data_IF_984927896482
#
_entry.id   IF_984927896482
#
_cell.length_a   1.000
_cell.length_b   1.000
_cell.length_c   1.000
_cell.angle_alpha   90.00
_cell.angle_beta   90.00
_cell.angle_gamma   90.00
#
_symmetry.space_group_name_H-M   'P 1'
#
loop_
_entity.id
_entity.type
_entity.pdbx_description
1 polymer ?
#
# COMPACT_ATOMS: atom_id res chain seq x y z
N UNK A 1 -23.52 -13.08 32.32
CA UNK A 1 -23.46 -13.53 31.24
C UNK A 1 -23.95 -12.97 29.80
N UNK A 2 -24.49 -12.08 29.95
CA UNK A 2 -24.71 -11.21 28.24
C UNK A 2 -23.60 -10.55 27.77
N UNK A 3 -22.35 -9.93 27.81
CA UNK A 3 -21.68 -9.40 27.66
C UNK A 3 -20.74 -9.97 27.21
N UNK A 4 -20.06 -11.43 27.33
CA UNK A 4 -19.19 -12.74 26.37
C UNK A 4 -19.69 -12.59 25.12
N UNK A 5 -21.08 -12.88 25.08
CA UNK A 5 -21.87 -13.67 24.03
C UNK A 5 -21.41 -12.80 22.79
N UNK A 6 -22.41 -10.97 23.29
CA UNK A 6 -22.38 -10.27 22.22
C UNK A 6 -20.69 -9.65 21.97
N UNK A 7 -19.85 -9.67 23.01
CA UNK A 7 -18.46 -9.55 22.24
C UNK A 7 -17.86 -10.43 21.16
N UNK A 8 -18.56 -11.76 21.42
CA UNK A 8 -17.98 -12.82 20.33
C UNK A 8 -18.40 -13.02 19.14
N UNK A 9 -19.78 -12.28 19.02
CA UNK A 9 -21.11 -11.95 18.15
C UNK A 9 -20.33 -10.82 17.19
N UNK A 10 -20.27 -9.91 17.67
CA UNK A 10 -19.40 -8.35 17.27
C UNK A 10 -18.11 -8.90 16.56
N UNK A 11 -16.91 -9.56 17.22
CA UNK A 11 -15.70 -10.18 16.78
C UNK A 11 -15.83 -11.09 15.84
N UNK A 12 -16.85 -12.08 15.77
CA UNK A 12 -17.38 -13.32 14.62
C UNK A 12 -17.50 -12.04 13.41
N UNK A 13 -18.55 -11.04 13.27
CA UNK A 13 -18.95 -10.51 12.27
C UNK A 13 -18.03 -9.62 11.78
N UNK A 14 -17.22 -8.70 12.67
CA UNK A 14 -15.98 -8.13 11.89
C UNK A 14 -14.52 -8.91 11.31
N UNK A 15 -14.72 -10.35 11.42
CA UNK A 15 -13.71 -11.30 11.51
C UNK A 15 -14.11 -11.92 9.50
N UNK A 16 -15.83 -11.75 9.83
CA UNK A 16 -16.47 -12.49 8.88
C UNK A 16 -16.20 -11.55 7.39
N UNK A 17 -16.59 -9.62 7.72
CA UNK A 17 -16.37 -9.22 6.79
C UNK A 17 -15.33 -8.24 6.46
N UNK A 18 -14.14 -8.53 7.29
CA UNK A 18 -12.48 -8.55 6.84
C UNK A 18 -11.85 -9.55 5.76
N UNK A 19 -12.73 -10.66 5.95
CA UNK A 19 -12.29 -12.02 5.23
C UNK A 19 -13.15 -11.58 3.75
N UNK A 20 -14.00 -11.44 4.21
CA UNK A 20 -14.98 -11.16 2.94
C UNK A 20 -14.62 -9.76 1.90
N UNK A 21 -13.86 -8.21 2.45
CA UNK A 21 -13.69 -7.57 1.45
C UNK A 21 -11.70 -8.27 0.87
N UNK A 22 -11.42 -9.08 1.96
CA UNK A 22 -10.19 -10.15 1.47
C UNK A 22 -10.31 -10.31 0.00
N UNK A 23 -11.41 -11.45 0.07
CA UNK A 23 -11.89 -12.07 -0.80
C UNK A 23 -11.99 -11.42 -2.35
N UNK A 24 -13.05 -10.65 -2.04
CA UNK A 24 -13.59 -9.44 -2.78
C UNK A 24 -12.30 -8.67 -3.66
N UNK A 25 -11.71 -8.49 -2.84
CA UNK A 25 -9.75 -7.65 -3.84
C UNK A 25 -9.24 -9.12 -4.21
N UNK A 26 -9.37 -10.00 -3.82
CA UNK A 26 -8.10 -11.42 -4.29
C UNK A 26 -8.78 -11.35 -4.96
N UNK A 27 -9.88 -11.69 -5.93
CA UNK A 27 -11.10 -12.14 -6.99
C UNK A 27 -10.90 -10.72 -7.76
N UNK A 28 -11.03 -9.27 -7.28
CA UNK A 28 -10.77 -8.49 -8.24
C UNK A 28 -9.33 -8.22 -8.99
N UNK A 29 -8.08 -8.73 -8.13
CA UNK A 29 -6.79 -8.78 -8.71
C UNK A 29 -6.73 -9.51 -9.70
N UNK A 30 -6.75 -11.05 -9.36
CA UNK A 30 -7.34 -11.96 -10.01
C UNK A 30 -7.83 -12.18 -11.83
N UNK A 31 -8.93 -11.05 -11.66
CA UNK A 31 -9.40 -11.20 -12.69
C UNK A 31 -8.67 -10.20 -13.58
N UNK A 32 -7.81 -9.38 -13.55
CA UNK A 32 -7.27 -8.55 -13.97
C UNK A 32 -5.73 -8.85 -14.61
N UNK A 33 -5.91 -8.74 -16.21
CA UNK A 33 -4.68 -9.09 -17.00
C UNK A 33 -3.37 -8.47 -16.25
N UNK A 34 -3.55 -7.26 -15.74
CA UNK A 34 -2.34 -6.70 -14.36
C UNK A 34 -2.30 -7.02 -13.35
N UNK A 35 -2.48 -8.24 -13.05
CA UNK A 35 -2.22 -8.92 -11.37
C UNK A 35 -1.07 -9.06 -10.62
N UNK A 36 0.13 -8.64 -11.65
CA UNK A 36 1.68 -8.43 -10.91
C UNK A 36 1.89 -6.89 -10.55
N UNK A 37 1.23 -5.91 -10.83
CA UNK A 37 0.86 -4.85 -10.81
C UNK A 37 0.38 -4.49 -9.88
N UNK A 38 -0.87 -4.60 -9.94
CA UNK A 38 -2.20 -4.68 -9.10
C UNK A 38 -1.42 -5.41 -7.46
N UNK A 39 -0.78 -6.49 -7.71
CA UNK A 39 0.04 -7.04 -6.15
C UNK A 39 0.66 -6.28 -5.63
N UNK A 40 1.54 -5.64 -6.64
CA UNK A 40 3.24 -5.00 -5.76
C UNK A 40 2.03 -3.91 -5.34
N UNK A 41 1.25 -3.00 -6.35
CA UNK A 41 0.33 -1.95 -5.79
C UNK A 41 0.06 -2.23 -4.27
N UNK A 42 -1.05 -3.47 -3.76
CA UNK A 42 -1.71 -3.38 -3.03
C UNK A 42 -0.57 -3.93 -1.86
N UNK A 43 0.50 -4.56 -2.28
CA UNK A 43 2.11 -4.60 -0.70
C UNK A 43 2.11 -3.44 -0.66
N UNK A 44 2.31 -2.43 -1.08
CA UNK A 44 2.63 -0.58 -1.23
C UNK A 44 1.58 -0.04 -0.26
N UNK A 45 0.64 -0.41 -0.34
CA UNK A 45 -0.29 0.24 0.44
C UNK A 45 -0.80 -0.34 1.96
N UNK A 46 -0.55 -1.79 1.62
CA UNK A 46 -0.62 -2.62 3.09
C UNK A 46 0.41 -2.29 4.09
N UNK A 47 1.46 -1.59 3.36
CA UNK A 47 2.18 -1.19 4.96
C UNK A 47 1.98 0.39 4.66
N UNK A 48 0.93 1.14 4.84
CA UNK A 48 1.16 2.30 5.43
C UNK A 48 0.72 2.52 6.68
N UNK A 49 -0.43 1.10 7.03
CA UNK A 49 -0.86 1.16 8.30
C UNK A 49 -0.02 0.57 9.15
N UNK A 50 1.01 -0.05 8.79
CA UNK A 50 2.52 0.09 9.62
C UNK A 50 2.97 0.90 10.06
N UNK A 51 3.25 1.58 9.17
CA UNK A 51 4.19 3.31 9.06
C UNK A 51 3.42 4.09 9.61
N UNK A 52 1.56 4.21 10.06
CA UNK A 52 0.92 5.03 10.93
C UNK A 52 0.94 4.49 12.01
N UNK A 53 0.87 3.58 11.99
CA UNK A 53 1.07 3.08 13.76
C UNK A 53 3.04 3.27 14.18
N UNK A 54 3.86 3.53 13.44
CA UNK A 54 4.88 3.52 13.89
C UNK A 54 5.66 4.91 14.19
N UNK A 55 4.85 5.52 13.60
CA UNK A 55 5.03 7.49 13.50
C UNK A 55 4.26 7.77 14.46
N UNK A 56 3.29 7.45 14.97
CA UNK A 56 2.27 8.42 15.96
C UNK A 56 3.21 8.28 17.42
N UNK A 57 3.97 7.47 17.79
CA UNK A 57 4.65 7.56 18.85
C UNK A 57 5.87 7.81 18.94
N UNK A 58 6.31 8.48 17.67
CA UNK A 58 7.39 9.02 17.49
C UNK A 58 7.28 10.38 17.25
N UNK A 59 6.22 10.96 16.97
CA UNK A 59 5.43 12.04 16.91
C UNK A 59 6.05 12.89 15.51
N UNK A 60 6.30 11.54 14.35
CA UNK A 60 6.74 11.81 13.32
C UNK A 60 5.75 12.53 12.94
N UNK A 61 5.32 13.26 11.20
CA UNK A 61 4.66 13.29 10.73
C UNK A 61 4.25 12.85 9.38
N UNK A 62 2.69 12.66 9.33
CA UNK A 62 2.40 11.76 7.68
C UNK A 62 2.83 12.04 6.98
N UNK A 63 2.81 13.86 6.37
CA UNK A 63 3.58 14.27 5.36
C UNK A 63 5.34 14.29 5.64
N UNK A 64 6.26 13.98 4.80
CA UNK A 64 7.57 14.06 5.02
C UNK A 64 8.01 14.21 3.67
N UNK A 65 8.36 15.35 3.04
CA UNK A 65 8.30 16.05 1.85
C UNK A 65 10.15 15.36 1.53
N UNK A 66 10.72 15.55 2.13
CA UNK A 66 12.11 15.22 2.08
C UNK A 66 12.41 13.17 1.45
N UNK A 67 11.36 12.87 2.69
CA UNK A 67 11.35 11.20 2.13
C UNK A 67 10.54 11.47 0.33
N UNK A 68 9.88 12.10 0.41
CA UNK A 68 8.88 11.70 -0.78
C UNK A 68 10.05 12.07 -2.26
N UNK A 69 10.58 13.45 -1.89
CA UNK A 69 11.79 13.82 -3.06
C UNK A 69 13.00 12.46 -3.16
N UNK A 70 13.00 12.25 -2.00
CA UNK A 70 14.37 11.07 -2.30
C UNK A 70 13.48 9.48 -2.83
N UNK A 71 12.36 9.05 -2.84
CA UNK A 71 11.72 8.31 -3.18
C UNK A 71 11.37 8.49 -4.64
N UNK A 72 10.88 10.55 -4.93
CA UNK A 72 10.81 10.29 -6.76
C UNK A 72 12.26 10.12 -7.29
N UNK A 73 13.72 10.81 -6.91
CA UNK A 73 14.82 10.68 -7.04
C UNK A 73 14.93 9.32 -7.67
N UNK A 74 14.86 8.34 -6.28
CA UNK A 74 15.20 7.02 -6.75
C UNK A 74 14.27 5.88 -7.77
N UNK A 75 13.33 6.44 -7.93
CA UNK A 75 12.20 5.46 -8.97
C UNK A 75 12.22 6.21 -10.02
N UNK A 76 12.53 7.48 -10.83
CA UNK A 76 13.19 8.14 -11.83
C UNK A 76 14.58 7.24 -12.61
N UNK A 77 15.72 7.44 -11.34
CA UNK A 77 16.56 6.34 -11.61
C UNK A 77 16.61 5.17 -12.10
N UNK A 78 15.79 4.09 -11.27
CA UNK A 78 14.99 2.84 -11.73
C UNK A 78 14.96 2.78 -13.15
N UNK A 79 13.70 3.81 -13.19
CA UNK A 79 12.91 3.98 -14.41
C UNK A 79 14.21 4.30 -15.96
N UNK A 80 15.22 5.09 -15.47
CA UNK A 80 16.01 5.40 -16.35
C UNK A 80 16.70 4.58 -16.81
N UNK A 81 17.10 3.38 -15.22
CA UNK A 81 17.98 2.32 -15.73
C UNK A 81 17.26 1.23 -16.42
N UNK A 82 15.86 1.09 -16.48
CA UNK A 82 15.24 0.12 -17.23
C UNK A 82 14.45 0.58 -17.90
N UNK A 83 15.11 1.55 -19.13
CA UNK A 83 15.08 2.37 -20.46
C UNK A 83 13.28 2.84 -20.66
N UNK A 84 12.90 3.30 -19.48
CA UNK A 84 11.93 4.24 -19.46
C UNK A 84 12.25 5.94 -20.09
N UNK A 85 11.81 6.12 -20.81
CA UNK A 85 11.86 7.80 -21.27
C UNK A 85 10.96 8.54 -20.75
N UNK A 86 9.75 8.27 -20.48
CA UNK A 86 8.63 9.01 -19.64
C UNK A 86 8.92 9.02 -18.24
N UNK A 87 9.96 9.72 -17.74
CA UNK A 87 10.17 10.36 -16.55
C UNK A 87 9.28 11.05 -15.60
N UNK A 88 8.62 11.72 -16.45
CA UNK A 88 7.04 13.02 -15.76
C UNK A 88 6.32 12.24 -15.75
N UNK A 89 5.70 10.95 -16.62
CA UNK A 89 4.54 10.04 -16.05
C UNK A 89 4.67 9.27 -14.62
N UNK A 90 6.10 8.45 -15.03
CA UNK A 90 6.78 8.16 -13.16
C UNK A 90 6.40 8.74 -12.56
N UNK A 91 6.45 10.41 -12.46
CA UNK A 91 6.74 11.19 -11.27
C UNK A 91 5.00 11.08 -11.05
N UNK A 92 4.68 11.53 -11.32
CA UNK A 92 3.06 11.58 -11.10
C UNK A 92 2.46 10.43 -11.07
N UNK A 93 2.66 9.36 -11.53
CA UNK A 93 2.14 8.04 -10.50
C UNK A 93 2.54 7.97 -9.36
N UNK A 94 3.76 7.78 -9.38
CA UNK A 94 4.21 7.92 -7.58
C UNK A 94 3.99 9.20 -6.93
N UNK A 95 3.64 10.01 -7.03
CA UNK A 95 2.88 11.70 -6.83
C UNK A 95 1.04 11.10 -6.05
N UNK A 96 0.58 10.50 -6.73
CA UNK A 96 -0.46 9.78 -7.01
C UNK A 96 -0.79 8.23 -5.56
N UNK A 97 0.89 7.53 -5.85
CA UNK A 97 0.66 7.01 -4.67
C UNK A 97 1.09 7.80 -3.51
N UNK A 98 1.63 8.32 -2.94
CA UNK A 98 2.03 9.66 -1.87
C UNK A 98 0.67 9.77 -1.45
N UNK A 99 -0.09 10.26 -2.72
CA UNK A 99 -1.34 10.89 -1.69
C UNK A 99 -2.30 10.11 -1.33
N UNK A 100 -2.64 9.00 -2.19
CA UNK A 100 -3.48 7.78 -1.39
C UNK A 100 -2.78 7.03 0.04
N UNK A 101 -1.30 7.25 -0.19
CA UNK A 101 -0.64 6.34 1.09
C UNK A 101 -0.73 7.46 2.97
N UNK A 102 -1.14 8.54 2.08
CA UNK A 102 -1.68 9.63 2.97
C UNK A 102 -2.73 9.30 3.45
N UNK A 103 -4.25 9.33 2.57
CA UNK A 103 -5.19 9.34 3.03
C UNK A 103 -5.47 7.84 3.52
N UNK A 104 -4.38 7.00 3.48
CA UNK A 104 -4.68 5.27 4.20
C UNK A 104 -3.64 6.18 5.75
N UNK A 105 -3.11 6.92 6.00
CA UNK A 105 -2.44 6.94 7.50
C UNK A 105 -3.40 8.04 8.11
N UNK A 106 -3.89 8.71 7.62
CA UNK A 106 -4.88 10.06 8.02
C UNK A 106 -5.88 9.70 9.24
N UNK A 107 -6.85 8.96 8.67
CA UNK A 107 -7.45 7.97 9.68
C UNK A 107 -7.18 7.01 10.47
N UNK A 108 -5.92 6.47 10.64
CA UNK A 108 -5.41 6.04 11.51
C UNK A 108 -4.92 6.76 12.85
N UNK A 109 -4.71 7.99 12.39
CA UNK A 109 -4.40 9.20 13.52
C UNK A 109 -5.46 9.55 14.24
N UNK A 110 -6.94 9.49 13.99
CA UNK A 110 -7.79 10.32 14.40
C UNK A 110 -9.32 9.17 14.82
N UNK A 111 -8.94 7.74 14.35
CA UNK A 111 -10.07 7.19 14.95
C UNK A 111 -9.12 6.05 15.95
N UNK A 112 -7.73 5.42 15.68
CA UNK A 112 -7.45 4.54 16.34
C UNK A 112 -6.74 5.55 18.00
N UNK A 113 -6.67 6.31 17.86
CA UNK A 113 -5.49 7.20 18.85
C UNK A 113 -6.45 8.39 19.69
N UNK A 114 -7.14 9.23 18.95
CA UNK A 114 -8.28 9.90 19.92
C UNK A 114 -9.00 9.31 20.97
N UNK A 115 -9.62 8.16 20.25
CA UNK A 115 -10.73 7.81 20.68
C UNK A 115 -10.84 6.81 22.04
N UNK A 116 -9.61 6.17 22.06
CA UNK A 116 -8.94 5.24 22.76
C UNK A 116 -7.77 5.32 23.38
N UNK A 117 -6.88 5.62 24.31
CA UNK A 117 -5.63 5.19 24.65
C UNK A 117 -5.36 3.49 24.27
N UNK A 118 -4.46 3.31 23.76
CA UNK A 118 -4.07 2.00 23.14
C UNK A 118 -2.61 0.96 23.60
N UNK A 119 -2.46 0.77 23.90
CA UNK A 119 -0.98 0.07 24.20
C UNK A 119 -0.33 -0.11 22.75
N UNK A 120 0.69 1.35 23.28
CA UNK A 120 1.33 1.38 21.63
C UNK A 120 2.05 0.47 21.34
N UNK A 121 2.89 -0.10 22.58
CA UNK A 121 4.27 -1.53 22.50
C UNK A 121 3.25 -2.00 21.49
N UNK A 122 2.18 -2.65 21.92
CA UNK A 122 1.28 -4.12 21.34
C UNK A 122 1.18 -3.24 19.96
N UNK A 123 0.93 -1.96 19.52
CA UNK A 123 0.44 -1.78 18.23
C UNK A 123 1.67 -1.47 17.22
N UNK A 124 2.55 -1.37 17.60
CA UNK A 124 3.93 -1.45 17.11
C UNK A 124 4.29 -2.96 16.71
N UNK A 125 4.52 -3.60 17.82
CA UNK A 125 4.67 -5.09 17.25
C UNK A 125 4.03 -5.59 16.86
N UNK A 126 2.56 -5.63 16.28
CA UNK A 126 1.42 -6.04 15.66
C UNK A 126 1.96 -5.48 14.33
N UNK A 127 2.01 -4.10 13.98
CA UNK A 127 2.36 -3.63 13.23
C UNK A 127 3.77 -4.46 12.28
N UNK A 128 4.83 -4.42 13.26
CA UNK A 128 6.32 -5.18 12.46
C UNK A 128 5.78 -6.19 12.35
N UNK A 129 4.82 -7.29 12.74
CA UNK A 129 4.72 -9.24 12.86
C UNK A 129 3.57 -8.91 11.15
N UNK A 130 2.82 -8.16 10.93
CA UNK A 130 1.95 -7.92 10.01
C UNK A 130 3.41 -7.59 8.37
N UNK A 131 4.19 -7.06 8.70
CA UNK A 131 5.28 -6.43 7.41
C UNK A 131 5.97 -7.86 7.18
N UNK A 132 6.44 -9.00 8.63
CA UNK A 132 7.02 -9.54 8.35
C UNK A 132 6.23 -11.02 7.40
N UNK A 133 4.63 -10.77 7.67
CA UNK A 133 3.97 -11.46 6.80
C UNK A 133 3.79 -11.44 5.71
N UNK A 134 3.78 -10.30 5.18
CA UNK A 134 4.06 -9.39 3.81
C UNK A 134 5.21 -9.85 3.12
N UNK A 135 6.07 -9.84 4.19
CA UNK A 135 7.60 -10.22 3.45
C UNK A 135 7.87 -11.51 3.14
N UNK A 136 7.18 -12.76 3.70
CA UNK A 136 7.22 -14.13 3.68
C UNK A 136 5.93 -14.59 2.55
N UNK A 137 4.80 -13.97 2.10
CA UNK A 137 3.49 -13.76 1.53
C UNK A 137 4.21 -13.59 0.10
N UNK A 138 5.27 -12.02 0.04
CA UNK A 138 5.10 -11.90 -1.49
C UNK A 138 6.91 -12.81 -1.80
N UNK A 139 7.45 -13.51 -1.01
CA UNK A 139 8.33 -14.12 -1.20
C UNK A 139 9.91 -13.08 -1.50
N UNK A 140 10.10 -12.14 -0.76
CA UNK A 140 11.06 -10.91 -1.06
C UNK A 140 12.33 -11.58 0.10
N UNK A 141 13.30 -12.39 -0.50
CA UNK A 141 14.29 -13.07 0.12
C UNK A 141 15.36 -12.07 0.49
N UNK A 142 15.52 -10.83 0.23
CA UNK A 142 16.57 -10.24 -0.01
C UNK A 142 16.19 -9.28 1.46
N UNK A 143 15.08 -9.07 1.86
CA UNK A 143 14.54 -8.28 3.36
C UNK A 143 15.19 -8.85 4.57
N UNK A 144 15.83 -8.85 4.91
CA UNK A 144 16.35 -9.20 6.28
C UNK A 144 15.32 -8.76 7.34
N UNK A 145 14.93 -9.15 8.27
CA UNK A 145 13.79 -8.93 9.26
C UNK A 145 13.97 -10.17 10.63
N UNK A 146 13.93 -9.04 11.37
CA UNK A 146 14.01 -10.20 13.18
C UNK A 146 12.79 -11.01 13.18
N UNK A 147 13.02 -12.31 13.74
CA UNK A 147 12.27 -13.52 13.28
C UNK A 147 12.01 -13.39 14.99
N UNK A 148 12.46 -12.91 15.96
CA UNK A 148 12.30 -13.40 17.14
C UNK A 148 11.15 -12.35 17.82
N UNK A 149 9.97 -13.24 18.66
CA UNK A 149 9.16 -12.83 19.07
C UNK A 149 9.10 -11.90 20.27
N UNK A 150 9.23 -10.80 20.29
CA UNK A 150 9.71 -9.49 21.09
C UNK A 150 8.77 -8.17 20.81
N UNK A 151 9.16 -7.29 21.78
CA UNK A 151 8.30 -5.94 21.91
C UNK A 151 9.76 -5.08 20.69
N UNK A 152 8.53 -4.98 19.51
CA UNK A 152 9.54 -4.42 18.09
C UNK A 152 9.17 -3.16 18.92
N UNK A 153 10.46 -1.97 18.04
CA UNK A 153 10.75 -0.34 18.51
C UNK A 153 9.89 -0.09 17.17
N UNK A 154 9.52 1.59 17.14
CA UNK A 154 9.33 1.93 15.96
C UNK A 154 10.18 2.11 14.79
N UNK A 155 10.90 2.45 15.02
CA UNK A 155 12.35 2.39 13.95
C UNK A 155 12.15 1.43 13.30
N UNK A 156 12.09 0.19 14.00
CA UNK A 156 12.09 -1.17 13.20
C UNK A 156 11.00 -1.89 12.36
N UNK A 157 10.09 -0.84 12.57
CA UNK A 157 8.63 -1.21 11.87
C UNK A 157 8.83 0.02 10.97
N UNK A 158 9.67 1.03 10.96
CA UNK A 158 9.78 1.84 9.82
C UNK A 158 10.66 1.31 9.15
N UNK A 159 12.08 0.81 9.09
CA UNK A 159 12.90 0.48 8.38
C UNK A 159 12.27 -0.45 7.37
N UNK A 160 11.80 -1.70 8.12
CA UNK A 160 11.17 -3.04 7.19
C UNK A 160 9.76 -2.19 6.51
N UNK A 161 9.33 -1.89 7.04
CA UNK A 161 7.95 -1.12 5.63
C UNK A 161 8.96 0.04 4.58
N UNK A 162 9.78 0.65 4.68
CA UNK A 162 10.93 0.96 4.13
C UNK A 162 11.50 0.06 2.80
N UNK A 163 11.98 -0.81 3.36
CA UNK A 163 12.61 -1.81 2.54
C UNK A 163 11.92 -2.59 1.68
N UNK A 164 10.35 -3.00 2.34
CA UNK A 164 9.41 -3.33 1.54
C UNK A 164 9.21 -2.73 0.48
N UNK A 165 8.85 -1.10 0.63
CA UNK A 165 8.25 -0.26 -0.02
C UNK A 165 9.31 -0.22 -1.44
N UNK A 166 10.68 -0.18 -0.78
CA UNK A 166 12.03 -0.16 -1.45
C UNK A 166 11.90 -1.00 -2.90
N UNK A 167 11.77 -2.48 -2.40
CA UNK A 167 11.15 -3.59 -3.45
C UNK A 167 10.64 -3.47 -4.62
N UNK A 168 9.16 -3.12 -3.78
CA UNK A 168 7.78 -2.58 -4.37
C UNK A 168 8.10 -2.02 -5.61
N UNK A 169 8.66 -0.73 -4.80
CA UNK A 169 8.79 0.32 -6.07
C UNK A 169 9.72 -0.15 -7.33
N UNK A 170 10.91 -0.90 -6.64
CA UNK A 170 11.66 -1.50 -8.11
C UNK A 170 10.48 -2.60 -9.03
N UNK A 171 10.27 -3.18 -8.44
CA UNK A 171 9.25 -4.43 -9.25
C UNK A 171 7.64 -3.85 -9.80
N UNK A 172 7.50 -2.74 -9.39
CA UNK A 172 6.59 -1.69 -10.28
C UNK A 172 7.29 -1.15 -11.58
N UNK A 173 8.78 -0.36 -11.19
CA UNK A 173 9.12 0.22 -12.45
C UNK A 173 9.70 -1.58 -13.30
N UNK A 174 10.12 -1.85 -12.84
CA UNK A 174 10.14 -3.56 -13.74
C UNK A 174 9.21 -3.76 -14.48
N UNK A 175 8.17 -3.78 -14.02
CA UNK A 175 6.54 -4.22 -14.56
C UNK A 175 6.03 -3.13 -15.35
N UNK A 176 6.74 -1.97 -15.52
CA UNK A 176 6.16 -0.58 -16.36
C UNK A 176 7.21 -0.73 -17.55
N UNK A 177 8.58 -0.96 -17.24
CA UNK A 177 9.37 -0.92 -18.69
C UNK A 177 9.25 -2.60 -19.75
N UNK A 178 8.22 -3.64 -18.83
CA UNK A 178 7.90 -4.14 -19.72
C UNK A 178 6.70 -4.71 -20.61
N UNK A 179 6.55 -3.43 -20.56
CA UNK A 179 5.18 -3.34 -21.55
C UNK A 179 4.77 -4.22 -22.40
N UNK A 180 5.56 -4.78 -23.29
CA UNK A 180 4.60 -6.29 -24.34
C UNK A 180 4.40 -7.22 -23.44
N UNK A 181 4.85 -7.65 -22.44
CA UNK A 181 4.53 -8.77 -21.41
C UNK A 181 3.40 -8.33 -20.76
N UNK A 182 2.98 -6.88 -20.28
CA UNK A 182 1.91 -6.75 -19.65
C UNK A 182 0.94 -6.01 -20.09
N UNK A 183 -0.42 -6.28 -20.23
CA UNK A 183 -1.65 -6.06 -21.10
C UNK A 183 -2.47 -5.17 -20.58
N UNK A 184 -1.39 -3.96 -20.37
CA UNK A 184 -1.88 -2.21 -19.77
C UNK A 184 -3.19 -1.67 -20.47
N UNK A 185 -2.71 -2.14 -21.97
CA UNK A 185 -3.99 -1.51 -22.61
C UNK A 185 -4.88 -2.46 -23.05
N UNK A 186 -4.82 -3.78 -22.48
CA UNK A 186 -6.52 -4.38 -22.25
C UNK A 186 -7.25 -4.30 -21.48
N UNK A 187 -6.90 -3.35 -20.22
CA UNK A 187 -7.83 -2.77 -19.38
C UNK A 187 -8.73 -1.39 -19.32
N UNK A 188 -9.73 -1.51 -19.59
CA UNK A 188 -10.21 0.05 -19.55
C UNK A 188 -9.27 0.83 -18.71
N UNK A 189 -9.46 2.14 -18.55
CA UNK A 189 -9.10 2.86 -17.12
C UNK A 189 -10.06 2.96 -16.68
N UNK A 190 -11.52 2.88 -16.57
CA UNK A 190 -12.61 2.50 -15.25
C UNK A 190 -12.71 0.98 -14.60
N UNK A 191 -12.07 0.35 -15.11
CA UNK A 191 -11.25 -1.28 -14.90
C UNK A 191 -10.62 -1.02 -14.10
N UNK A 192 -9.73 -0.60 -13.73
CA UNK A 192 -8.04 -0.12 -13.68
C UNK A 192 -8.48 0.37 -12.14
N UNK A 193 -9.60 1.89 -12.44
CA UNK A 193 -9.60 2.60 -11.36
C UNK A 193 -10.52 1.74 -10.39
N UNK A 194 -11.61 1.10 -11.42
CA UNK A 194 -12.24 -0.51 -10.15
C UNK A 194 -11.85 -0.91 -9.18
N UNK A 195 -10.60 -1.73 -9.39
CA UNK A 195 -9.95 -2.54 -8.82
C UNK A 195 -8.41 -1.85 -8.14
N UNK A 196 -8.57 -0.56 -8.25
CA UNK A 196 -7.43 0.37 -7.00
C UNK A 196 -8.53 0.68 -6.10
N UNK A 197 -10.09 1.13 -6.52
CA UNK A 197 -10.89 1.35 -5.34
C UNK A 197 -11.50 0.18 -4.47
N UNK A 198 -11.19 -1.10 -4.79
CA UNK A 198 -11.08 -1.82 -3.98
C UNK A 198 -10.70 -2.66 -3.18
N UNK A 199 -9.25 -2.14 -3.80
CA UNK A 199 -8.05 -2.49 -3.20
C UNK A 199 -8.20 -1.43 -2.08
N UNK A 200 -8.25 -0.26 -2.40
CA UNK A 200 -8.19 1.06 -1.09
C UNK A 200 -9.30 0.76 -0.20
N UNK A 201 -10.37 0.25 -0.31
CA UNK A 201 -11.56 -0.04 0.29
C UNK A 201 -10.86 -0.76 1.54
N UNK A 202 -9.98 -1.24 1.52
CA UNK A 202 -9.66 -2.29 2.15
C UNK A 202 -9.02 -1.59 3.71
N UNK A 203 -7.89 -0.74 3.47
CA UNK A 203 -7.23 0.59 3.75
C UNK A 203 -7.84 1.83 4.21
N UNK A 204 -8.83 2.29 3.59
CA UNK A 204 -8.96 3.44 3.88
C UNK A 204 -10.41 3.58 4.32
N UNK A 205 -10.81 4.41 5.50
CA UNK A 205 -12.16 5.19 5.49
C UNK A 205 -13.11 5.14 4.37
N UNK A 206 -14.39 4.94 4.24
CA UNK A 206 -15.87 5.52 3.54
C UNK A 206 -15.48 6.70 2.93
N UNK A 207 -15.01 7.98 3.93
CA UNK A 207 -14.97 9.29 3.30
C UNK A 207 -13.70 9.73 2.71
N UNK A 208 -12.70 8.99 3.43
CA UNK A 208 -10.93 8.76 2.45
C UNK A 208 -11.11 8.49 1.04
N UNK A 209 -11.69 7.49 0.78
CA UNK A 209 -11.93 6.80 -0.37
C UNK A 209 -12.69 7.49 -1.60
N UNK A 210 -14.01 8.34 -0.76
CA UNK A 210 -14.69 9.42 -1.51
C UNK A 210 -13.99 10.48 -1.61
N UNK A 211 -13.09 10.80 -1.15
CA UNK A 211 -12.12 12.17 -1.60
C UNK A 211 -10.89 11.52 -2.58
N UNK A 212 -10.77 10.34 -1.97
CA UNK A 212 -9.72 9.69 -3.06
C UNK A 212 -9.95 9.49 -4.91
N UNK A 213 -11.23 9.96 -4.50
CA UNK A 213 -11.69 8.95 -5.99
C UNK A 213 -10.96 9.63 -7.43
N UNK A 214 -11.06 11.02 -7.19
CA UNK A 214 -10.14 11.71 -8.60
C UNK A 214 -8.62 11.10 -8.54
N UNK A 215 -7.81 11.40 -7.21
CA UNK A 215 -6.62 10.33 -7.40
C UNK A 215 -6.62 9.25 -8.06
N UNK A 216 -7.69 8.14 -7.74
CA UNK A 216 -7.71 7.10 -8.32
C UNK A 216 -8.19 6.98 -9.57
N UNK A 217 -8.90 7.52 -10.22
CA UNK A 217 -8.85 7.47 -11.89
C UNK A 217 -7.82 8.43 -12.12
N UNK A 218 -6.92 9.21 -12.27
CA UNK A 218 -6.24 9.84 -12.37
C UNK A 218 -4.93 8.97 -12.48
N UNK A 219 -4.32 7.99 -11.35
CA UNK A 219 -3.58 7.36 -11.31
C UNK A 219 -4.22 5.73 -12.77
N UNK A 220 -5.07 5.22 -12.19
CA UNK A 220 -5.49 4.34 -13.11
C UNK A 220 -5.81 4.64 -14.80
N UNK A 221 -5.47 6.45 -14.90
CA UNK A 221 -5.15 7.10 -16.79
C UNK A 221 -3.92 6.84 -16.80
N UNK A 222 -3.16 7.19 -16.00
CA UNK A 222 -1.79 7.55 -16.16
C UNK A 222 -0.92 5.69 -16.29
N UNK A 223 -1.63 4.79 -15.56
CA UNK A 223 -1.39 3.75 -16.13
C UNK A 223 -2.24 3.08 -16.96
N UNK A 224 -2.69 3.51 -17.09
CA UNK A 224 -3.74 3.02 -19.27
C UNK A 224 -2.47 3.83 -19.70
N UNK A 225 -2.38 4.52 -19.79
CA UNK A 225 -2.15 5.87 -21.06
C UNK A 225 0.02 5.55 -20.93
N UNK A 226 0.08 4.88 -19.99
CA UNK A 226 1.54 4.36 -20.02
C UNK A 226 2.19 3.41 -21.16
N UNK A 227 2.75 4.33 -22.28
CA UNK A 227 3.29 3.70 -23.60
C UNK A 227 4.75 3.97 -23.58
N UNK A 228 5.07 2.85 -23.49
CA UNK A 228 6.94 2.93 -24.08
C UNK A 228 7.28 3.66 -25.51
N UNK A 229 6.93 5.27 -25.46
CA UNK A 229 7.61 6.16 -26.85
C UNK A 229 8.53 5.03 -27.25
N UNK A 230 8.83 4.08 -28.15
CA UNK A 230 9.59 3.60 -28.85
C UNK A 230 10.55 4.48 -29.55
N UNK A 231 11.23 4.74 -29.86
CA UNK A 231 12.41 5.43 -30.54
C UNK A 231 12.80 4.23 -31.44
#
# INVERSE_FOLDING_TARGET
MGESEAAITIQGFFRRHLLEKQMVLHQAISKSPNVSLLHMMNLRFQCMRAVAAAKLPLKKPIEDKEQEVRIIAGVKRLATDSGIIDLDTIDRIFQHYFELSKAIQRPYYGLIWDKAPRDTQTLVSNAYIQLRNLVSQAGFVHIIYCQEERPFQCAEVLVLARDIIQQVNQEIINILSNNEKHKLNEVTKEEMAEVIRIMLANYMTPNELKSGMKTIQSLASELNGFSLSRC
#
